data_IF_162296283983
#
_entry.id   IF_162296283983
#
_cell.length_a   1.000
_cell.length_b   1.000
_cell.length_c   1.000
_cell.angle_alpha   90.00
_cell.angle_beta   90.00
_cell.angle_gamma   90.00
#
_symmetry.space_group_name_H-M   'P 1'
#
loop_
_entity.id
_entity.type
_entity.pdbx_description
1 polymer ?
#
# COMPACT_ATOMS: atom_id res chain seq x y z
N UNK A 1 -1.61 21.56 2.97
CA UNK A 1 -0.24 20.97 3.22
C UNK A 1 0.49 22.14 3.33
N UNK A 2 2.05 22.29 3.97
CA UNK A 2 2.52 23.56 3.98
C UNK A 2 2.88 23.86 2.79
N UNK A 3 2.61 25.67 2.45
CA UNK A 3 2.69 26.17 1.63
C UNK A 3 4.38 25.70 1.32
N UNK A 4 4.96 25.68 -0.19
CA UNK A 4 6.33 25.06 -0.47
C UNK A 4 6.97 23.78 -0.41
N UNK A 5 5.92 22.84 -0.07
CA UNK A 5 6.18 21.80 0.37
C UNK A 5 6.75 20.98 0.10
N UNK A 6 6.18 20.84 -1.21
CA UNK A 6 6.36 19.78 -2.82
C UNK A 6 7.55 20.78 -3.60
N UNK A 7 7.62 21.77 -3.61
CA UNK A 7 8.66 22.68 -3.77
C UNK A 7 10.28 22.28 -3.33
N UNK A 8 10.27 21.95 -2.20
CA UNK A 8 11.21 21.83 -1.35
C UNK A 8 11.56 20.33 -1.56
N UNK A 9 10.22 19.53 -1.35
CA UNK A 9 10.58 17.85 -1.66
C UNK A 9 11.06 17.76 -3.08
N UNK A 10 10.74 18.30 -3.94
CA UNK A 10 11.16 17.69 -5.21
C UNK A 10 13.30 18.47 -5.20
N UNK A 11 13.33 19.48 -4.85
CA UNK A 11 14.72 20.14 -4.79
C UNK A 11 15.45 19.41 -3.99
N UNK A 12 15.02 18.63 -2.85
CA UNK A 12 15.70 16.87 -2.26
C UNK A 12 15.82 15.83 -2.94
N UNK A 13 15.02 15.59 -3.68
CA UNK A 13 14.75 14.39 -4.53
C UNK A 13 15.81 14.54 -5.62
N UNK A 14 15.84 15.94 -6.07
CA UNK A 14 17.07 16.04 -7.38
C UNK A 14 18.43 15.86 -6.92
N UNK A 15 18.81 16.59 -5.88
CA UNK A 15 19.88 16.65 -4.79
C UNK A 15 20.55 15.07 -4.95
N UNK A 16 19.47 14.38 -4.21
CA UNK A 16 19.92 12.98 -3.07
C UNK A 16 20.33 12.03 -4.66
N UNK A 17 19.42 12.36 -5.32
CA UNK A 17 19.62 11.03 -6.40
C UNK A 17 20.68 11.15 -6.99
N UNK A 18 21.82 12.39 -7.02
CA UNK A 18 22.98 12.23 -7.29
C UNK A 18 24.37 11.79 -6.26
N UNK A 19 23.77 11.33 -5.52
CA UNK A 19 24.40 10.32 -4.42
C UNK A 19 25.22 9.03 -5.00
N UNK A 20 26.25 9.14 -4.29
CA UNK A 20 26.75 7.07 -5.39
C UNK A 20 26.44 6.42 -5.38
N UNK A 21 25.24 6.11 -3.80
CA UNK A 21 24.70 5.31 -3.26
C UNK A 21 23.40 5.02 -4.17
N UNK A 22 22.91 6.21 -4.65
CA UNK A 22 21.44 5.90 -6.10
C UNK A 22 22.29 6.26 -7.15
N UNK A 23 23.42 5.66 -7.82
CA UNK A 23 23.63 5.67 -9.03
C UNK A 23 23.04 5.33 -9.81
N UNK A 24 22.24 3.85 -9.41
CA UNK A 24 21.06 3.09 -10.18
C UNK A 24 20.25 4.18 -11.13
N UNK A 25 19.45 5.39 -9.80
CA UNK A 25 18.78 6.14 -10.33
C UNK A 25 18.59 7.13 -11.05
N UNK A 26 19.85 7.48 -11.20
CA UNK A 26 20.33 9.29 -11.83
C UNK A 26 19.07 9.34 -12.78
N UNK A 27 18.59 8.27 -13.98
CA UNK A 27 17.39 8.98 -14.31
C UNK A 27 16.76 9.13 -14.50
N UNK A 28 16.44 9.10 -13.12
CA UNK A 28 14.81 9.84 -12.46
C UNK A 28 15.27 11.59 -12.00
N UNK A 29 16.55 11.71 -12.36
CA UNK A 29 16.82 13.68 -11.93
C UNK A 29 15.81 14.25 -13.21
N UNK A 30 15.12 15.05 -12.64
CA UNK A 30 14.25 15.98 -13.41
C UNK A 30 13.22 15.41 -13.58
N UNK A 31 13.07 14.10 -13.52
CA UNK A 31 11.51 13.35 -13.94
C UNK A 31 10.27 12.81 -12.29
N UNK A 32 10.85 13.53 -11.72
CA UNK A 32 10.34 13.24 -10.71
C UNK A 32 8.73 13.66 -10.46
N UNK A 33 7.65 13.09 -10.57
CA UNK A 33 6.17 14.33 -10.62
C UNK A 33 5.76 13.79 -9.28
N UNK A 34 4.52 14.48 -9.03
CA UNK A 34 3.65 14.80 -7.93
C UNK A 34 1.90 15.34 -8.21
N UNK A 35 1.74 13.85 -8.13
CA UNK A 35 -0.06 14.15 -8.74
C UNK A 35 -0.65 14.70 -8.00
N UNK A 36 -1.71 15.92 -7.90
CA UNK A 36 -2.41 16.42 -7.01
C UNK A 36 -3.75 15.78 -7.12
N UNK A 37 -3.79 14.90 -5.81
CA UNK A 37 -5.30 13.97 -5.49
C UNK A 37 -6.77 15.20 -5.84
N UNK A 38 -7.17 14.79 -5.49
CA UNK A 38 -8.96 15.23 -6.41
C UNK A 38 -9.72 16.49 -4.84
N UNK A 39 -8.60 16.11 -4.08
CA UNK A 39 -9.01 16.55 -2.64
C UNK A 39 -7.90 17.09 -1.79
N UNK A 40 -8.23 17.50 -0.72
CA UNK A 40 -7.64 17.95 0.32
C UNK A 40 -6.50 16.48 0.91
N UNK A 41 -4.86 16.53 0.99
CA UNK A 41 -4.49 15.98 1.64
C UNK A 41 -4.40 15.24 2.96
N UNK A 42 -5.34 15.97 4.12
CA UNK A 42 -5.92 15.71 5.00
C UNK A 42 -7.01 14.70 5.22
N UNK A 43 -7.68 14.87 4.11
CA UNK A 43 -9.04 13.96 4.17
C UNK A 43 -9.31 12.87 2.67
N UNK A 44 -7.75 13.08 1.96
CA UNK A 44 -7.63 12.25 0.94
C UNK A 44 -7.67 10.12 1.13
N UNK A 45 -7.38 10.41 2.30
CA UNK A 45 -7.26 8.61 2.48
C UNK A 45 -8.71 7.94 3.17
N UNK A 46 -9.42 9.55 3.33
CA UNK A 46 -10.44 8.75 3.86
C UNK A 46 -11.70 8.82 2.61
N UNK A 47 -11.52 10.00 1.52
CA UNK A 47 -12.01 10.08 0.70
C UNK A 47 -11.83 8.48 -0.48
N UNK A 48 -10.07 8.39 0.08
CA UNK A 48 -10.28 6.53 -0.79
C UNK A 48 -11.26 5.49 -0.51
N UNK A 49 -11.21 5.32 0.67
CA UNK A 49 -11.94 4.33 1.34
C UNK A 49 -13.51 4.05 1.04
N UNK A 50 -14.11 5.90 0.71
CA UNK A 50 -15.19 5.59 0.66
C UNK A 50 -15.61 5.14 -1.26
N UNK A 51 -14.99 5.82 -1.99
CA UNK A 51 -15.06 5.16 -3.42
C UNK A 51 -14.94 3.88 -3.58
N UNK A 52 -13.46 2.86 -2.25
CA UNK A 52 -13.81 2.11 -2.27
C UNK A 52 -14.16 1.05 -1.56
N UNK A 53 -15.20 1.30 -0.79
CA UNK A 53 -16.05 0.92 -0.21
C UNK A 53 -17.29 0.97 -1.14
N UNK A 54 -17.50 1.49 -1.71
CA UNK A 54 -18.73 1.91 -3.18
C UNK A 54 -18.61 0.72 -4.02
N UNK A 55 -17.48 0.25 -4.57
CA UNK A 55 -16.93 -0.85 -5.75
C UNK A 55 -17.74 -2.21 -5.00
N UNK A 56 -18.42 -2.97 -5.63
CA UNK A 56 -18.21 -4.43 -5.74
C UNK A 56 -17.61 -5.37 -4.93
N UNK A 57 -16.12 -4.75 -5.46
CA UNK A 57 -14.86 -5.73 -4.95
C UNK A 57 -14.94 -5.94 -3.11
N UNK A 58 -15.29 -5.35 -2.43
CA UNK A 58 -15.38 -5.12 -0.97
C UNK A 58 -15.52 -6.17 -0.26
N UNK A 59 -17.26 -6.67 -0.53
CA UNK A 59 -17.25 -7.87 0.15
C UNK A 59 -15.98 -9.30 0.36
N UNK A 60 -15.30 -9.45 -1.13
CA UNK A 60 -14.52 -10.71 -1.57
C UNK A 60 -13.21 -10.17 -0.87
N UNK A 61 -13.18 -8.78 -0.08
CA UNK A 61 -11.86 -8.52 0.40
C UNK A 61 -11.89 -7.73 2.15
N UNK A 62 -13.16 -8.09 2.37
CA UNK A 62 -13.49 -7.98 3.86
C UNK A 62 -13.51 -8.74 4.63
N UNK A 63 -13.35 -8.67 5.87
CA UNK A 63 -13.42 -10.07 7.12
C UNK A 63 -14.90 -10.34 6.96
N UNK A 64 -15.48 -11.03 7.01
CA UNK A 64 -16.99 -11.22 7.87
C UNK A 64 -17.08 -11.41 9.02
N UNK A 65 -18.02 -10.94 9.64
CA UNK A 65 -18.08 -11.24 10.85
C UNK A 65 -18.26 -12.57 11.47
N UNK A 66 -18.39 -13.74 10.51
CA UNK A 66 -19.21 -15.00 11.05
C UNK A 66 -17.41 -15.30 10.93
N UNK A 67 -16.78 -14.94 9.77
CA UNK A 67 -15.11 -15.43 9.99
C UNK A 67 -14.25 -14.67 11.07
N UNK A 68 -14.17 -13.78 11.42
CA UNK A 68 -14.15 -13.20 12.48
C UNK A 68 -14.22 -14.21 14.16
N UNK A 69 -15.77 -14.58 14.46
CA UNK A 69 -16.29 -14.91 15.47
C UNK A 69 -15.47 -16.42 15.81
N UNK A 70 -15.31 -16.75 14.02
CA UNK A 70 -14.60 -18.33 14.09
C UNK A 70 -12.94 -17.92 14.71
N UNK A 71 -12.38 -16.91 13.89
CA UNK A 71 -10.97 -16.95 14.15
C UNK A 71 -10.51 -16.27 15.80
N UNK A 72 -11.01 -15.55 15.67
CA UNK A 72 -11.08 -14.06 16.69
C UNK A 72 -9.76 -13.42 16.60
N UNK A 73 -9.57 -13.11 15.07
CA UNK A 73 -8.46 -11.76 14.75
C UNK A 73 -9.23 -11.58 13.69
N UNK A 74 -8.71 -10.43 13.22
CA UNK A 74 -8.31 -9.47 11.84
C UNK A 74 -6.88 -10.05 11.72
N UNK A 75 -6.83 -10.56 10.22
CA UNK A 75 -5.64 -10.82 9.54
C UNK A 75 -4.84 -9.37 9.42
N UNK A 76 -3.76 -9.44 9.76
CA UNK A 76 -2.64 -7.94 9.13
C UNK A 76 -1.94 -8.76 8.01
N UNK A 77 -0.67 -7.61 8.08
CA UNK A 77 0.06 -8.46 6.85
C UNK A 77 1.10 -9.69 7.07
N UNK A 78 1.31 -9.89 8.25
CA UNK A 78 2.16 -10.88 9.09
C UNK A 78 1.09 -11.92 8.64
N UNK A 79 0.43 -12.05 9.19
CA UNK A 79 -0.58 -13.69 9.38
C UNK A 79 -1.14 -13.73 7.90
N UNK A 80 -1.45 -12.56 6.99
CA UNK A 80 -1.74 -13.10 5.81
C UNK A 80 -0.27 -14.15 5.13
N UNK A 81 0.45 -13.39 5.15
CA UNK A 81 2.31 -14.31 4.62
C UNK A 81 2.02 -15.49 5.38
N UNK A 82 1.95 -15.55 6.72
CA UNK A 82 2.19 -17.11 7.46
C UNK A 82 1.05 -18.06 6.73
N UNK A 83 -0.33 -17.42 6.50
CA UNK A 83 -1.76 -18.25 6.07
C UNK A 83 -1.25 -18.85 4.72
N UNK A 84 -0.80 -18.07 3.44
CA UNK A 84 -0.46 -18.42 2.35
C UNK A 84 0.84 -19.86 2.64
N UNK A 85 2.13 -19.81 3.97
CA UNK A 85 2.63 -20.80 3.76
C UNK A 85 2.34 -22.13 4.18
N UNK A 86 1.33 -21.88 5.20
CA UNK A 86 0.84 -22.98 5.57
C UNK A 86 -0.44 -23.93 4.67
N UNK A 87 -1.24 -22.98 4.00
CA UNK A 87 -1.60 -23.61 2.60
C UNK A 87 -0.93 -24.18 1.42
N UNK A 88 0.69 -24.00 1.00
CA UNK A 88 1.53 -24.47 0.51
C UNK A 88 1.66 -26.32 1.02
N UNK A 89 2.25 -25.95 2.23
CA UNK A 89 2.71 -27.49 3.04
C UNK A 89 1.83 -28.08 3.01
N UNK A 90 0.19 -27.77 3.59
CA UNK A 90 -0.95 -29.01 3.81
C UNK A 90 -1.31 -29.11 1.65
N UNK A 91 -1.14 -28.59 0.80
CA UNK A 91 -1.13 -29.67 -0.57
C UNK A 91 -0.24 -31.07 -0.68
N UNK A 92 0.87 -31.00 -0.06
CA UNK A 92 1.61 -32.15 -0.18
C UNK A 92 2.09 -33.25 0.86
N UNK A 93 0.57 -32.89 1.49
CA UNK A 93 0.06 -34.29 2.34
C UNK A 93 -1.26 -35.38 2.38
N UNK A 94 -1.79 -35.29 1.19
CA UNK A 94 -3.23 -35.17 0.39
C UNK A 94 -3.17 -36.47 -0.43
N UNK A 95 -1.96 -36.96 -0.56
CA UNK A 95 -1.71 -37.58 -2.06
C UNK A 95 -1.04 -39.22 -1.54
N UNK A 96 -1.95 -39.57 -0.57
CA UNK A 96 -1.62 -41.11 -0.64
C UNK A 96 -2.85 -41.43 -0.20
#
# INVERSE_FOLDING_TARGET
>A
MLPGFVSRLMEELNSLVELPEFSKLQALKGSFKFHNPPGEANYIGWLGGAIFGALECLPGRSLSRSSFLENGLVPDWCTQIDQKHNDLERQDTTRQ
#
